data_IF_055950263063
#
_entry.id   IF_055950263063
#
_cell.length_a   1.000
_cell.length_b   1.000
_cell.length_c   1.000
_cell.angle_alpha   90.00
_cell.angle_beta   90.00
_cell.angle_gamma   90.00
#
_symmetry.space_group_name_H-M   'P 1'
#
loop_
_entity.id
_entity.type
_entity.pdbx_description
1 polymer ?
#
# COMPACT_ATOMS: atom_id res chain seq x y z
N UNK A 1 4.83 -4.44 14.06
CA UNK A 1 4.13 -4.87 12.75
C UNK A 1 5.14 -4.44 11.57
N UNK A 2 6.21 -6.08 11.35
CA UNK A 2 7.35 -5.37 10.12
C UNK A 2 6.55 -4.30 8.92
N UNK A 3 6.89 -3.28 8.85
CA UNK A 3 7.25 -2.40 7.90
C UNK A 3 7.78 -2.77 6.72
N UNK A 4 6.99 -4.12 5.83
CA UNK A 4 8.35 -4.58 4.82
C UNK A 4 8.85 -5.98 5.00
N UNK A 5 8.48 -6.65 5.12
CA UNK A 5 9.37 -8.39 4.74
C UNK A 5 10.18 -8.34 3.45
N UNK A 6 11.10 -7.58 3.50
CA UNK A 6 11.90 -7.26 2.09
C UNK A 6 12.42 -8.58 1.76
N UNK A 7 12.11 -9.33 0.94
CA UNK A 7 12.11 -10.82 0.92
C UNK A 7 13.55 -10.99 -0.31
N UNK A 8 14.79 -11.18 0.46
CA UNK A 8 15.91 -10.91 -0.15
C UNK A 8 16.35 -11.97 -0.83
N UNK A 9 15.21 -13.70 -0.65
CA UNK A 9 15.77 -14.88 -1.29
C UNK A 9 14.54 -15.15 -2.11
N UNK A 10 14.91 -14.41 -3.36
CA UNK A 10 13.40 -14.32 -4.26
C UNK A 10 13.12 -15.91 -4.56
N UNK A 11 12.23 -16.46 -4.71
CA UNK A 11 11.36 -17.31 -5.61
C UNK A 11 11.33 -17.45 -6.71
N UNK A 12 11.99 -18.35 -7.70
CA UNK A 12 11.72 -18.99 -8.85
C UNK A 12 10.50 -18.53 -9.98
N UNK A 13 9.54 -17.94 -9.11
CA UNK A 13 7.90 -17.73 -9.86
C UNK A 13 8.20 -16.11 -9.60
N UNK A 14 9.06 -16.00 -8.83
CA UNK A 14 9.27 -13.90 -8.48
C UNK A 14 9.93 -13.67 -9.41
N UNK A 15 11.06 -14.58 -9.56
CA UNK A 15 12.09 -13.94 -10.35
C UNK A 15 11.46 -13.78 -12.39
N UNK A 16 10.74 -15.31 -12.72
CA UNK A 16 10.29 -14.79 -13.61
C UNK A 16 8.81 -13.74 -14.09
N UNK A 17 8.01 -13.59 -13.01
CA UNK A 17 7.19 -12.71 -12.64
C UNK A 17 8.01 -10.91 -12.94
N UNK A 18 8.86 -10.85 -12.47
CA UNK A 18 9.90 -9.83 -12.89
C UNK A 18 10.24 -9.14 -14.26
N UNK A 19 10.88 -10.74 -15.06
CA UNK A 19 11.05 -10.42 -16.05
C UNK A 19 10.13 -10.29 -16.76
N UNK A 20 8.94 -10.73 -17.03
CA UNK A 20 7.63 -10.12 -17.28
C UNK A 20 7.58 -9.12 -17.29
N UNK A 21 7.71 -8.33 -16.33
CA UNK A 21 7.86 -7.03 -16.10
C UNK A 21 7.91 -6.25 -16.40
N UNK A 22 9.27 -6.45 -16.34
CA UNK A 22 10.42 -5.59 -17.22
C UNK A 22 10.02 -5.03 -18.65
N UNK A 23 9.71 -6.77 -19.31
CA UNK A 23 9.89 -6.55 -20.80
C UNK A 23 8.43 -5.68 -21.23
N UNK A 24 7.35 -5.35 -20.50
CA UNK A 24 6.40 -4.20 -20.78
C UNK A 24 6.30 -3.17 -20.37
N UNK A 25 7.11 -3.18 -18.81
CA UNK A 25 7.85 -1.83 -17.82
C UNK A 25 8.78 -0.57 -18.56
N UNK A 26 9.25 -1.38 -19.27
CA UNK A 26 10.87 -0.53 -19.81
C UNK A 26 9.96 0.13 -20.91
N UNK A 27 9.52 -0.49 -21.92
CA UNK A 27 9.00 0.36 -22.97
C UNK A 27 8.03 1.06 -22.89
N UNK A 28 6.97 0.94 -22.10
CA UNK A 28 6.03 1.79 -21.86
C UNK A 28 6.34 2.81 -20.96
N UNK A 29 7.78 2.82 -19.92
CA UNK A 29 8.16 3.90 -19.58
C UNK A 29 9.27 5.11 -20.61
N UNK A 30 9.92 4.24 -21.69
CA UNK A 30 10.04 4.76 -22.65
C UNK A 30 9.29 5.60 -23.53
N UNK A 31 7.93 5.40 -23.28
CA UNK A 31 6.70 5.42 -23.82
C UNK A 31 6.19 6.60 -23.40
N UNK A 32 5.64 6.56 -22.68
CA UNK A 32 5.67 7.65 -21.07
C UNK A 32 6.20 8.98 -21.30
N UNK A 33 7.52 9.00 -21.25
CA UNK A 33 9.05 10.31 -21.09
C UNK A 33 8.80 10.54 -23.09
N UNK A 34 8.08 10.13 -24.19
CA UNK A 34 8.03 10.21 -25.74
C UNK A 34 9.87 10.12 -25.75
N UNK A 35 10.01 8.77 -25.79
CA UNK A 35 11.24 8.33 -26.15
C UNK A 35 11.45 8.26 -27.64
N UNK A 36 12.76 8.00 -28.43
CA UNK A 36 12.65 8.24 -29.92
C UNK A 36 12.28 6.65 -30.01
N UNK A 37 12.12 6.40 -31.20
CA UNK A 37 11.66 4.91 -31.89
C UNK A 37 12.98 3.88 -31.42
N UNK A 38 14.40 4.35 -31.67
CA UNK A 38 15.14 3.54 -31.36
C UNK A 38 15.45 3.14 -29.90
N UNK A 39 14.81 4.33 -29.10
CA UNK A 39 15.13 4.11 -27.49
C UNK A 39 14.40 2.95 -27.04
N UNK A 40 12.90 3.08 -27.60
CA UNK A 40 12.02 2.17 -27.71
C UNK A 40 12.31 0.93 -27.48
N UNK A 41 12.95 0.36 -29.55
CA UNK A 41 13.03 -0.70 -29.52
C UNK A 41 14.79 -1.00 -28.71
N UNK A 42 15.85 -0.75 -27.87
CA UNK A 42 16.80 -0.81 -27.26
C UNK A 42 15.77 -1.22 -26.28
N UNK A 43 15.01 -0.23 -25.49
CA UNK A 43 14.13 -0.79 -24.13
C UNK A 43 13.59 -2.10 -24.09
N UNK A 44 12.64 -2.35 -25.33
CA UNK A 44 12.42 -3.53 -25.63
C UNK A 44 13.16 -4.85 -25.71
N UNK A 45 14.40 -4.36 -26.18
CA UNK A 45 15.04 -5.86 -26.73
C UNK A 45 15.74 -5.84 -25.01
N UNK A 46 16.28 -5.20 -24.53
CA UNK A 46 16.31 -5.44 -22.63
C UNK A 46 15.16 -6.26 -22.09
N UNK A 47 14.49 -5.57 -22.18
CA UNK A 47 13.44 -6.01 -21.49
C UNK A 47 12.90 -7.44 -21.92
N UNK A 48 13.17 -7.68 -23.09
CA UNK A 48 13.08 -9.35 -23.63
C UNK A 48 14.44 -10.19 -23.36
N UNK A 49 15.42 -9.42 -23.11
CA UNK A 49 16.56 -10.20 -22.64
C UNK A 49 16.79 -10.55 -21.23
N UNK A 50 15.81 -9.85 -20.57
CA UNK A 50 15.39 -9.91 -18.72
C UNK A 50 14.81 -10.47 -18.42
N UNK A 51 13.50 -10.89 -19.57
CA UNK A 51 12.61 -11.68 -19.57
C UNK A 51 13.05 -13.36 -19.88
N UNK A 52 13.28 -13.49 -21.08
CA UNK A 52 14.61 -14.32 -21.34
C UNK A 52 15.05 -15.27 -20.37
N UNK A 53 16.29 -14.38 -20.03
CA UNK A 53 17.06 -14.46 -18.66
C UNK A 53 16.66 -15.22 -17.99
N UNK A 54 15.34 -14.89 -17.18
CA UNK A 54 14.71 -14.61 -16.07
C UNK A 54 13.92 -16.33 -15.91
N UNK A 55 13.00 -16.60 -17.48
CA UNK A 55 12.65 -17.88 -17.53
C UNK A 55 13.52 -19.02 -17.42
N UNK A 56 14.51 -18.67 -18.46
CA UNK A 56 15.65 -19.55 -18.66
C UNK A 56 16.48 -19.71 -17.53
N UNK A 57 17.24 -18.80 -16.75
CA UNK A 57 18.08 -18.85 -16.00
C UNK A 57 17.95 -18.22 -14.55
N UNK A 58 16.81 -17.77 -14.00
CA UNK A 58 16.29 -17.12 -12.74
C UNK A 58 17.23 -16.61 -11.84
N UNK A 59 18.45 -17.95 -11.39
CA UNK A 59 19.85 -17.21 -10.53
C UNK A 59 20.48 -16.26 -11.20
N UNK A 60 20.36 -16.01 -12.26
CA UNK A 60 21.10 -14.83 -12.61
C UNK A 60 20.90 -13.76 -12.62
N UNK A 61 19.70 -13.65 -12.80
CA UNK A 61 18.68 -12.45 -12.58
C UNK A 61 18.20 -12.20 -11.15
N UNK A 62 18.73 -12.89 -10.08
CA UNK A 62 18.70 -12.75 -8.75
C UNK A 62 18.93 -11.56 -8.17
N UNK A 63 20.48 -10.98 -8.38
CA UNK A 63 21.39 -10.04 -7.93
C UNK A 63 20.36 -8.81 -7.90
N UNK A 64 20.02 -8.73 -9.72
CA UNK A 64 19.52 -7.77 -10.22
C UNK A 64 17.99 -7.14 -9.53
N UNK A 65 17.48 -8.28 -9.24
CA UNK A 65 15.79 -8.11 -8.37
C UNK A 65 16.59 -7.34 -6.90
N UNK A 66 17.52 -8.12 -6.19
CA UNK A 66 17.35 -7.52 -4.75
C UNK A 66 18.30 -5.97 -4.70
N UNK A 67 19.32 -5.88 -5.54
CA UNK A 67 19.24 -4.56 -6.03
C UNK A 67 18.05 -3.64 -5.99
N UNK A 68 17.11 -3.75 -7.22
CA UNK A 68 16.36 -2.99 -7.46
C UNK A 68 15.19 -2.72 -5.90
N UNK A 69 15.36 -3.75 -5.66
CA UNK A 69 14.04 -4.04 -4.54
C UNK A 69 14.73 -3.14 -3.32
N UNK A 70 16.13 -3.53 -2.98
CA UNK A 70 16.82 -2.67 -2.15
C UNK A 70 16.47 -1.07 -2.04
N UNK A 71 16.80 -0.49 -3.46
CA UNK A 71 16.29 1.02 -4.02
C UNK A 71 15.02 0.90 -3.58
N UNK A 72 14.00 0.17 -4.11
CA UNK A 72 12.35 0.46 -4.15
C UNK A 72 11.65 0.47 -2.89
N UNK A 73 12.13 -0.40 -2.28
CA UNK A 73 12.01 -0.65 -0.38
C UNK A 73 11.76 0.95 0.19
N UNK A 74 12.52 1.80 0.66
CA UNK A 74 12.34 3.06 1.36
C UNK A 74 11.06 4.12 0.03
N UNK A 75 11.17 3.95 -1.56
CA UNK A 75 9.70 3.90 -2.34
C UNK A 75 8.69 4.06 -1.60
N UNK A 76 8.73 2.69 -1.35
CA UNK A 76 7.11 1.91 -1.13
C UNK A 76 7.02 2.42 0.43
N UNK A 77 8.31 2.62 1.29
CA UNK A 77 7.58 3.27 2.67
C UNK A 77 7.27 4.67 2.71
N UNK A 78 7.52 5.50 1.77
CA UNK A 78 7.60 6.79 1.52
C UNK A 78 5.77 7.01 0.69
N UNK A 79 5.66 6.18 -0.24
CA UNK A 79 4.48 5.99 -0.92
C UNK A 79 3.09 5.46 0.69
N UNK A 80 3.28 4.60 0.96
CA UNK A 80 2.85 4.04 2.40
C UNK A 80 2.47 5.11 2.91
N UNK A 81 3.12 5.82 3.28
CA UNK A 81 2.81 6.59 4.14
C UNK A 81 2.29 7.88 3.64
N UNK A 82 2.38 8.02 2.37
CA UNK A 82 1.79 9.24 1.57
C UNK A 82 0.32 9.01 1.65
N UNK A 83 -0.37 7.75 0.87
CA UNK A 83 -1.19 6.98 0.95
C UNK A 83 -1.93 7.01 2.12
N UNK A 84 -1.63 6.79 3.07
CA UNK A 84 -2.36 6.83 4.72
C UNK A 84 -2.64 8.44 5.05
N UNK A 85 -1.59 9.02 4.42
CA UNK A 85 -2.06 10.63 4.72
C UNK A 85 -2.85 11.30 4.21
N UNK A 86 -2.82 10.91 2.28
CA UNK A 86 -3.85 11.37 1.80
C UNK A 86 -5.07 10.65 2.48
N UNK A 87 -5.39 9.30 2.94
CA UNK A 87 -6.68 8.65 3.54
C UNK A 87 -6.96 9.91 4.14
N UNK A 88 -6.79 10.69 5.66
CA UNK A 88 -6.66 10.72 6.60
C UNK A 88 -7.20 12.56 6.34
N UNK A 89 -6.41 12.67 5.20
CA UNK A 89 -6.27 14.55 5.30
C UNK A 89 -7.76 14.83 3.83
N UNK A 90 -7.90 13.26 3.00
CA UNK A 90 -9.02 13.86 1.85
C UNK A 90 -10.17 12.73 2.44
N UNK A 91 -10.57 12.14 3.05
CA UNK A 91 -11.55 11.12 3.68
C UNK A 91 -11.82 11.43 4.99
N UNK A 92 -11.17 10.94 5.97
CA UNK A 92 -11.01 11.47 7.65
C UNK A 92 -11.65 12.50 7.88
N UNK A 93 -10.63 13.52 7.77
CA UNK A 93 -10.16 14.62 8.08
C UNK A 93 -12.08 15.83 7.10
N UNK A 94 -12.15 15.68 6.27
CA UNK A 94 -13.36 16.51 5.69
C UNK A 94 -14.41 15.96 6.26
N UNK A 95 -14.50 14.43 6.93
CA UNK A 95 -16.11 14.24 7.62
C UNK A 95 -16.18 14.85 8.61
N UNK A 96 -14.68 15.09 9.80
CA UNK A 96 -14.89 15.65 10.73
C UNK A 96 -15.14 17.10 10.87
N UNK A 97 -14.53 17.26 9.69
CA UNK A 97 -14.96 19.12 9.66
C UNK A 97 -16.30 19.44 9.13
N UNK A 98 -17.01 18.58 8.46
CA UNK A 98 -18.65 18.69 8.11
C UNK A 98 -19.29 18.01 9.23
N UNK A 99 -19.13 17.14 10.14
CA UNK A 99 -19.47 16.94 11.34
C UNK A 99 -19.44 18.09 12.26
N UNK A 100 -18.19 18.77 12.41
CA UNK A 100 -18.40 20.11 13.48
C UNK A 100 -19.60 21.73 12.37
N UNK A 101 -19.09 21.52 11.46
CA UNK A 101 -20.38 22.14 11.15
C UNK A 101 -21.52 22.14 11.05
N UNK A 102 -22.27 20.57 10.74
CA UNK A 102 -23.73 20.10 11.47
C UNK A 102 -23.83 20.14 12.85
N UNK A 103 -22.80 20.69 13.44
CA UNK A 103 -22.76 21.18 15.02
C UNK A 103 -22.72 19.40 15.75
N UNK A 104 -22.79 18.87 14.70
CA UNK A 104 -23.30 17.28 15.71
C UNK A 104 -21.88 16.37 16.20
N UNK A 105 -22.13 16.63 17.34
CA UNK A 105 -21.26 16.24 18.00
C UNK A 105 -21.66 14.45 19.31
N UNK A 106 -21.22 13.33 17.56
CA UNK A 106 -21.19 11.85 18.04
C UNK A 106 -20.53 11.80 18.48
N UNK A 107 -19.04 11.74 18.58
CA UNK A 107 -17.69 11.30 19.67
C UNK A 107 -18.61 12.03 21.06
N UNK A 108 -19.23 12.96 21.43
CA UNK A 108 -19.40 13.57 22.56
C UNK A 108 -17.86 14.48 23.03
N UNK A 109 -17.12 14.77 22.30
CA UNK A 109 -15.52 15.52 22.27
C UNK A 109 -15.62 16.79 22.81
N UNK A 110 -17.19 17.37 23.10
CA UNK A 110 -17.09 18.63 23.92
C UNK A 110 -17.40 18.89 25.58
N UNK A 111 -16.64 19.01 26.25
CA UNK A 111 -16.52 19.26 27.75
C UNK A 111 -17.18 19.60 28.29
N UNK A 112 -18.57 19.00 28.36
CA UNK A 112 -19.68 19.59 29.64
C UNK A 112 -19.14 19.95 31.07
N UNK A 113 -18.67 20.99 31.56
CA UNK A 113 -18.31 20.95 32.58
C UNK A 113 -19.17 21.07 33.81
N UNK A 114 -20.68 21.11 33.77
CA UNK A 114 -21.85 20.92 33.99
C UNK A 114 -22.26 19.50 34.55
N UNK A 115 -21.90 18.39 33.71
CA UNK A 115 -22.31 17.20 33.96
C UNK A 115 -20.78 17.01 35.34
N UNK A 116 -22.04 16.10 36.03
CA UNK A 116 -21.19 15.03 37.63
C UNK A 116 -20.58 13.77 37.02
N UNK A 117 -20.73 13.55 35.36
CA UNK A 117 -20.18 12.13 34.58
C UNK A 117 -20.27 12.27 33.32
N UNK A 118 -19.39 11.49 32.99
CA UNK A 118 -19.24 11.49 31.73
C UNK A 118 -19.57 9.63 31.31
N UNK A 119 -19.75 8.64 32.73
CA UNK A 119 -20.15 7.23 32.21
C UNK A 119 -21.80 7.64 31.87
N UNK A 120 -21.43 6.46 30.60
CA UNK A 120 -23.05 6.33 30.05
C UNK A 120 -23.60 5.12 30.47
N UNK A 121 -24.62 4.80 30.68
CA UNK A 121 -25.74 3.70 31.17
C UNK A 121 -25.14 2.94 30.46
N UNK A 122 -24.43 1.72 30.82
CA UNK A 122 -24.82 0.17 29.84
C UNK A 122 -25.83 -0.14 30.23
N UNK A 123 -26.52 -0.79 28.71
CA UNK A 123 -27.87 -1.65 28.59
C UNK A 123 -27.56 -2.75 29.39
N UNK A 124 -28.39 -3.06 30.06
CA UNK A 124 -28.55 -4.37 30.61
C UNK A 124 -28.38 -5.48 29.70
N UNK A 125 -28.28 -6.52 29.63
CA UNK A 125 -28.56 -7.72 28.67
C UNK A 125 -29.77 -8.23 29.35
N UNK A 126 -30.45 -8.18 28.18
CA UNK A 126 -31.66 -8.81 28.77
C UNK A 126 -32.11 -9.99 29.11
N UNK A 127 -31.40 -11.24 29.14
CA UNK A 127 -30.91 -12.75 29.52
C UNK A 127 -29.65 -12.66 29.46
N UNK A 128 -29.26 -13.91 30.32
CA UNK A 128 -27.87 -14.70 30.98
C UNK A 128 -27.38 -14.92 29.68
N UNK A 129 -28.28 -15.93 28.67
CA UNK A 129 -28.07 -16.54 27.80
C UNK A 129 -27.71 -15.64 26.43
N UNK A 130 -27.85 -14.34 26.34
CA UNK A 130 -26.93 -13.41 26.11
C UNK A 130 -25.06 -13.41 25.92
N UNK A 131 -24.78 -13.60 27.08
CA UNK A 131 -22.97 -13.76 27.56
C UNK A 131 -22.82 -14.67 26.75
N UNK A 132 -23.29 -15.87 26.40
CA UNK A 132 -22.95 -16.87 25.57
C UNK A 132 -22.96 -16.55 24.18
N UNK A 133 -23.16 -15.64 23.74
CA UNK A 133 -23.52 -15.07 22.17
C UNK A 133 -22.86 -13.86 22.06
N UNK A 134 -21.71 -14.00 21.64
CA UNK A 134 -20.56 -12.85 21.47
C UNK A 134 -20.16 -12.20 19.85
N UNK A 135 -20.42 -13.30 19.47
CA UNK A 135 -20.42 -13.21 17.89
C UNK A 135 -21.56 -13.13 17.27
#
# INVERSE_FOLDING_TARGET
MPFVEANFRPDNRQLRQFGGICLFALPLIGWIWSAPPSWLLALTAIGGVIAGLSWLTPKLVSPLFVVLMLVTIPIGMVVGEMAMLSLFFLVFFPIGVVFKWMNRDRLQLRLDRTRQSYWQPKKKPKSIDSYFRQF
#
